data_IF_032011395171
#
_entry.id   IF_032011395171
#
_cell.length_a   1.000
_cell.length_b   1.000
_cell.length_c   1.000
_cell.angle_alpha   90.00
_cell.angle_beta   90.00
_cell.angle_gamma   90.00
#
_symmetry.space_group_name_H-M   'P 1'
#
loop_
_entity.id
_entity.type
_entity.pdbx_description
1 polymer ?
#
# COMPACT_ATOMS: atom_id res chain seq x y z
N UNK A 1 -45.21 -57.54 -0.72
CA UNK A 1 -44.52 -57.06 0.15
C UNK A 1 -44.19 -55.23 -0.85
N UNK A 2 -44.52 -54.50 -0.23
CA UNK A 2 -43.80 -53.38 0.59
C UNK A 2 -42.89 -52.33 -0.25
N UNK A 3 -42.48 -51.35 -0.34
CA UNK A 3 -43.39 -50.34 0.45
C UNK A 3 -42.13 -49.04 -0.20
N UNK A 4 -43.00 -48.02 -0.67
CA UNK A 4 -42.49 -46.38 -0.17
C UNK A 4 -41.24 -46.03 -1.16
N UNK A 5 -41.37 -45.04 -1.36
CA UNK A 5 -42.13 -43.73 -1.77
C UNK A 5 -41.45 -42.22 -2.03
N UNK A 6 -41.95 -41.41 -2.52
CA UNK A 6 -41.19 -40.10 -2.34
C UNK A 6 -40.61 -39.26 -2.96
N UNK A 7 -40.89 -38.62 -4.03
CA UNK A 7 -40.82 -36.91 -4.47
C UNK A 7 -40.28 -35.99 -3.19
N UNK A 8 -39.07 -35.48 -4.05
CA UNK A 8 -38.96 -34.15 -3.23
C UNK A 8 -38.77 -32.90 -4.10
N UNK A 9 -38.98 -32.24 -4.72
CA UNK A 9 -39.27 -30.71 -5.70
C UNK A 9 -37.69 -30.17 -5.02
N UNK A 10 -37.28 -29.35 -5.90
CA UNK A 10 -36.42 -27.70 -5.41
C UNK A 10 -35.74 -27.61 -6.74
N UNK A 11 -37.22 -26.21 -6.77
CA UNK A 11 -36.71 -24.76 -7.19
C UNK A 11 -36.21 -23.84 -6.58
N UNK A 12 -35.16 -22.98 -6.92
CA UNK A 12 -35.27 -22.13 -5.86
C UNK A 12 -33.44 -21.65 -6.70
N UNK A 13 -33.56 -20.44 -6.74
CA UNK A 13 -32.66 -19.67 -6.33
C UNK A 13 -31.13 -19.56 -6.33
N UNK A 14 -30.36 -18.87 -6.97
CA UNK A 14 -28.73 -18.67 -6.57
C UNK A 14 -28.77 -18.43 -4.96
N UNK A 15 -27.71 -18.48 -4.72
CA UNK A 15 -26.18 -17.48 -4.61
C UNK A 15 -25.42 -17.42 -4.94
N UNK A 16 -24.99 -16.53 -5.35
CA UNK A 16 -23.12 -16.20 -5.59
C UNK A 16 -22.56 -16.69 -4.38
N UNK A 17 -21.93 -17.13 -4.05
CA UNK A 17 -20.56 -17.42 -2.82
C UNK A 17 -19.07 -16.78 -3.88
N UNK A 18 -19.51 -15.67 -3.37
CA UNK A 18 -18.78 -15.01 -2.14
C UNK A 18 -17.05 -15.25 -2.12
N UNK A 19 -16.20 -13.93 -2.46
CA UNK A 19 -15.08 -13.66 -2.31
C UNK A 19 -14.48 -14.65 -1.45
N UNK A 20 -13.02 -14.81 -1.84
CA UNK A 20 -11.67 -14.81 -1.11
C UNK A 20 -10.96 -13.20 -1.26
N UNK A 21 -11.22 -12.84 -0.03
CA UNK A 21 -10.31 -11.32 0.34
C UNK A 21 -10.33 -11.79 1.77
N UNK A 22 -9.21 -12.43 1.91
CA UNK A 22 -9.11 -12.52 3.52
C UNK A 22 -8.35 -11.07 3.93
N UNK A 23 -9.32 -10.64 4.61
CA UNK A 23 -9.08 -9.35 5.48
C UNK A 23 -8.40 -9.71 6.81
N UNK A 24 -7.16 -10.18 7.40
CA UNK A 24 -6.77 -10.56 8.57
C UNK A 24 -5.43 -10.16 9.04
N UNK A 25 -5.49 -9.29 9.67
CA UNK A 25 -4.45 -8.85 10.50
C UNK A 25 -2.71 -8.74 10.47
N UNK A 26 -2.68 -7.45 10.71
CA UNK A 26 -0.60 -7.50 11.13
C UNK A 26 0.18 -8.34 11.29
N UNK A 27 0.88 -7.56 9.83
CA UNK A 27 2.43 -7.65 10.14
C UNK A 27 2.80 -6.60 8.91
N UNK A 28 2.91 -5.49 9.04
CA UNK A 28 3.62 -4.21 8.54
C UNK A 28 5.02 -4.71 9.00
N UNK A 29 5.84 -4.99 8.50
CA UNK A 29 7.22 -5.50 8.33
C UNK A 29 7.51 -6.56 7.83
N UNK A 30 7.59 -7.10 6.36
CA UNK A 30 8.32 -7.62 5.47
C UNK A 30 8.03 -7.55 4.23
N UNK A 31 9.06 -6.72 3.62
CA UNK A 31 9.24 -6.83 2.48
C UNK A 31 10.09 -7.49 1.71
N UNK A 32 9.56 -8.86 1.79
CA UNK A 32 9.90 -10.33 1.46
C UNK A 32 9.16 -10.63 0.04
N UNK A 33 9.83 -10.73 -0.57
CA UNK A 33 9.48 -11.22 -2.12
C UNK A 33 8.29 -11.92 -2.42
N UNK A 34 6.63 -11.76 -1.87
CA UNK A 34 6.22 -13.05 -2.14
C UNK A 34 5.86 -13.27 -3.52
N UNK A 35 6.64 -13.98 -4.31
CA UNK A 35 7.02 -14.91 -5.42
C UNK A 35 5.42 -16.04 -5.33
N UNK A 36 4.38 -15.15 -5.73
CA UNK A 36 3.14 -15.92 -6.10
C UNK A 36 3.34 -17.30 -6.70
N UNK A 37 3.84 -18.26 -6.70
CA UNK A 37 3.97 -19.29 -7.60
C UNK A 37 2.89 -20.11 -7.34
N UNK A 38 1.85 -19.28 -8.20
CA UNK A 38 0.56 -19.94 -8.73
C UNK A 38 0.80 -20.81 -10.10
N UNK A 39 0.85 -22.03 -9.90
CA UNK A 39 1.05 -22.98 -10.25
C UNK A 39 -0.18 -22.87 -11.73
N UNK A 40 0.12 -21.95 -12.55
CA UNK A 40 -0.91 -22.05 -13.77
C UNK A 40 -1.32 -23.34 -14.16
N UNK A 41 -2.83 -23.85 -14.01
CA UNK A 41 -2.61 -24.80 -14.91
C UNK A 41 -3.16 -25.29 -16.22
N UNK A 42 -2.00 -25.83 -16.88
CA UNK A 42 -1.59 -25.03 -18.05
C UNK A 42 -2.08 -26.48 -19.17
N UNK A 43 -3.30 -26.04 -19.40
CA UNK A 43 -3.59 -26.96 -20.47
C UNK A 43 -3.25 -26.65 -21.98
N UNK A 44 -3.30 -27.56 -22.65
CA UNK A 44 -3.07 -27.61 -24.17
C UNK A 44 -3.30 -26.85 -24.75
N UNK A 45 -4.66 -25.97 -24.87
CA UNK A 45 -5.19 -24.59 -25.67
C UNK A 45 -4.74 -23.28 -25.08
N UNK A 46 -4.19 -23.62 -23.59
CA UNK A 46 -3.14 -22.30 -22.88
C UNK A 46 -1.64 -22.50 -23.75
N UNK A 47 -1.25 -23.53 -23.62
CA UNK A 47 -0.06 -23.57 -24.36
C UNK A 47 0.19 -23.08 -25.73
N UNK A 48 -0.66 -23.16 -26.42
CA UNK A 48 -0.67 -22.91 -28.21
C UNK A 48 -0.89 -21.32 -27.60
N UNK A 49 -1.95 -20.99 -26.95
CA UNK A 49 -2.21 -19.43 -27.25
C UNK A 49 -1.38 -18.62 -26.78
N UNK A 50 0.20 -19.41 -25.45
CA UNK A 50 1.05 -18.11 -25.24
C UNK A 50 2.07 -17.99 -25.97
N UNK A 51 2.17 -19.71 -26.78
CA UNK A 51 2.96 -19.43 -28.18
C UNK A 51 2.60 -18.38 -28.56
N UNK A 52 1.07 -18.16 -29.30
CA UNK A 52 0.76 -17.53 -30.61
C UNK A 52 0.98 -16.01 -29.81
N UNK A 53 0.90 -15.57 -28.82
CA UNK A 53 1.20 -14.57 -27.87
C UNK A 53 2.63 -14.37 -27.98
N UNK A 54 3.70 -15.20 -27.98
CA UNK A 54 4.58 -14.62 -27.50
C UNK A 54 5.59 -15.07 -26.10
N UNK A 55 4.53 -15.46 -24.95
CA UNK A 55 4.81 -14.98 -24.00
C UNK A 55 5.65 -16.11 -23.72
N UNK A 56 5.78 -17.14 -24.50
CA UNK A 56 7.01 -17.86 -23.92
C UNK A 56 8.53 -17.22 -23.50
N UNK A 57 8.73 -16.49 -24.48
CA UNK A 57 9.60 -15.59 -24.40
C UNK A 57 10.05 -14.25 -24.11
N UNK A 58 9.07 -14.37 -22.76
CA UNK A 58 9.28 -12.82 -22.09
C UNK A 58 9.77 -13.06 -20.85
N UNK A 59 10.82 -11.81 -20.95
CA UNK A 59 11.79 -11.83 -19.82
C UNK A 59 10.87 -11.96 -18.65
N UNK A 60 11.82 -12.74 -17.40
CA UNK A 60 10.84 -12.74 -16.12
C UNK A 60 11.04 -11.42 -15.39
N UNK A 61 12.01 -10.78 -15.65
CA UNK A 61 12.13 -9.53 -15.10
C UNK A 61 11.39 -8.12 -15.42
N UNK A 62 10.51 -8.21 -16.91
CA UNK A 62 10.24 -7.10 -17.40
C UNK A 62 9.38 -6.24 -16.19
N UNK A 63 8.67 -6.51 -15.38
CA UNK A 63 8.21 -5.78 -14.12
C UNK A 63 9.12 -5.06 -13.36
N UNK A 64 10.30 -5.75 -13.40
CA UNK A 64 11.44 -5.00 -12.64
C UNK A 64 11.78 -3.67 -13.16
N UNK A 65 12.43 -4.36 -14.95
CA UNK A 65 12.92 -2.96 -16.33
C UNK A 65 12.16 -1.61 -15.54
N UNK A 66 10.77 -2.07 -16.12
CA UNK A 66 9.83 -0.98 -16.44
C UNK A 66 9.58 -0.55 -15.24
N UNK A 67 9.91 -1.11 -13.93
CA UNK A 67 9.58 -0.06 -12.94
C UNK A 67 10.60 0.59 -12.83
N UNK A 68 12.10 0.18 -13.02
CA UNK A 68 13.29 1.12 -13.03
C UNK A 68 12.84 2.50 -14.14
N UNK A 69 13.10 1.79 -15.02
CA UNK A 69 12.70 3.06 -16.07
C UNK A 69 11.79 3.88 -15.24
N UNK A 70 10.94 3.73 -15.19
CA UNK A 70 9.48 4.25 -14.72
C UNK A 70 9.98 5.16 -13.67
N UNK A 71 10.52 4.63 -13.25
CA UNK A 71 10.72 5.36 -11.95
C UNK A 71 12.02 6.75 -12.31
N UNK A 72 13.00 6.46 -13.10
CA UNK A 72 14.26 7.18 -13.66
C UNK A 72 13.00 8.49 -14.60
N UNK A 73 12.00 8.49 -15.73
CA UNK A 73 11.28 8.97 -16.04
C UNK A 73 10.22 9.64 -14.95
N UNK A 74 9.67 9.32 -14.12
CA UNK A 74 8.75 9.99 -12.96
C UNK A 74 9.40 10.76 -11.72
N UNK A 75 10.70 10.71 -12.05
CA UNK A 75 12.22 11.76 -11.13
C UNK A 75 12.35 12.62 -12.21
N UNK A 76 12.62 12.52 -13.38
CA UNK A 76 12.90 13.46 -14.36
C UNK A 76 11.71 14.50 -14.66
N UNK A 77 10.47 13.76 -14.68
CA UNK A 77 9.33 14.74 -14.74
C UNK A 77 8.81 15.92 -13.32
N UNK A 78 9.21 15.37 -12.27
CA UNK A 78 9.06 16.34 -10.93
C UNK A 78 9.85 17.23 -10.78
N UNK A 79 10.61 17.12 -11.45
CA UNK A 79 12.50 18.47 -11.58
C UNK A 79 11.27 19.41 -12.45
N UNK A 80 11.08 19.08 -13.45
CA UNK A 80 10.38 20.19 -14.88
C UNK A 80 9.43 20.99 -13.93
N UNK A 81 8.24 19.59 -13.71
CA UNK A 81 7.31 20.60 -13.10
C UNK A 81 7.75 21.58 -11.76
N UNK A 82 8.20 21.38 -10.41
CA UNK A 82 9.16 21.95 -9.53
C UNK A 82 9.68 23.21 -10.15
N UNK A 83 10.53 23.15 -11.48
CA UNK A 83 11.14 24.73 -12.24
C UNK A 83 9.72 25.41 -12.64
N UNK A 84 8.52 24.82 -13.14
CA UNK A 84 7.52 25.40 -13.41
C UNK A 84 6.35 25.89 -12.54
N UNK A 85 6.65 24.92 -11.25
CA UNK A 85 5.59 25.20 -10.35
C UNK A 85 6.63 26.45 -8.99
N UNK A 86 7.61 27.07 -9.51
CA UNK A 86 8.31 27.88 -8.28
C UNK A 86 8.13 28.74 -7.47
N UNK A 87 7.22 29.37 -8.08
CA UNK A 87 5.66 29.80 -6.86
C UNK A 87 5.45 29.61 -5.97
N UNK A 88 5.31 28.23 -5.93
CA UNK A 88 4.93 27.17 -4.96
C UNK A 88 5.93 27.05 -4.40
N UNK A 89 6.08 27.74 -3.03
CA UNK A 89 6.57 27.42 -2.08
C UNK A 89 7.11 26.06 -1.66
N UNK A 90 7.86 25.08 -2.10
CA UNK A 90 8.36 23.95 -1.51
C UNK A 90 7.82 23.24 -0.18
N UNK A 91 6.84 23.24 -0.08
CA UNK A 91 6.89 22.82 2.46
C UNK A 91 8.21 23.09 2.60
N UNK A 92 7.77 24.09 2.97
CA UNK A 92 9.16 24.85 3.92
C UNK A 92 9.76 23.77 4.89
N UNK A 93 10.49 23.13 4.59
CA UNK A 93 11.49 21.91 5.36
C UNK A 93 11.71 22.17 6.99
N UNK A 94 11.64 23.69 7.13
CA UNK A 94 11.59 24.31 8.09
C UNK A 94 9.85 24.09 8.97
N UNK A 95 9.06 23.35 8.26
CA UNK A 95 8.01 23.14 9.65
C UNK A 95 8.30 22.20 10.70
N UNK A 96 7.84 23.16 11.50
CA UNK A 96 8.54 23.16 13.33
C UNK A 96 6.93 21.42 13.46
N UNK A 97 7.64 20.50 13.66
CA UNK A 97 6.99 19.50 13.82
C UNK A 97 6.76 19.08 14.85
N UNK A 98 5.72 19.62 15.58
CA UNK A 98 4.81 19.11 16.51
C UNK A 98 4.97 17.56 17.55
N UNK A 99 5.25 17.42 18.53
CA UNK A 99 4.86 16.28 19.20
C UNK A 99 3.75 15.97 19.62
N UNK A 100 2.82 14.97 18.83
CA UNK A 100 1.28 14.57 19.13
C UNK A 100 1.24 13.95 20.58
N UNK A 101 2.31 13.58 20.96
CA UNK A 101 1.76 12.31 22.40
C UNK A 101 2.24 13.57 23.43
N UNK A 102 3.24 14.35 23.32
CA UNK A 102 3.52 15.06 24.29
C UNK A 102 2.90 16.54 24.22
N UNK A 103 2.33 17.13 22.94
CA UNK A 103 1.28 17.78 23.16
C UNK A 103 -0.13 17.36 23.79
N UNK A 104 -0.51 16.36 23.65
CA UNK A 104 -1.86 15.93 24.45
C UNK A 104 -1.59 15.60 25.66
N UNK A 105 -0.40 15.86 26.07
CA UNK A 105 -0.06 15.27 27.76
C UNK A 105 -0.24 16.77 28.42
N UNK A 106 0.53 18.11 27.55
CA UNK A 106 0.80 19.11 28.01
C UNK A 106 -1.14 19.95 27.92
N UNK A 107 -2.05 19.56 26.93
CA UNK A 107 -3.17 20.03 27.24
C UNK A 107 -4.08 19.41 28.49
N UNK A 108 -3.65 17.78 28.66
CA UNK A 108 -4.54 17.18 29.74
C UNK A 108 -3.77 18.20 31.18
N UNK A 109 -2.74 18.18 30.93
CA UNK A 109 -2.14 18.98 32.55
C UNK A 109 -2.25 20.10 32.77
N UNK A 110 -2.78 21.21 31.77
CA UNK A 110 -3.46 22.47 31.46
C UNK A 110 -5.03 22.04 32.10
N UNK A 111 -5.98 21.48 31.88
CA UNK A 111 -6.85 21.16 31.90
C UNK A 111 -6.83 20.67 33.39
N UNK A 112 -6.53 19.64 33.62
CA UNK A 112 -6.16 19.78 35.15
C UNK A 112 -5.96 20.80 35.67
N UNK A 113 -4.99 21.50 35.78
CA UNK A 113 -4.63 22.46 36.64
C UNK A 113 -5.29 23.99 36.28
N UNK A 114 -6.15 24.26 35.27
CA UNK A 114 -7.41 25.21 35.19
C UNK A 114 -6.47 26.05 34.44
N UNK A 115 -5.76 25.85 33.95
CA UNK A 115 -4.17 26.76 32.66
C UNK A 115 -5.62 26.75 31.29
N UNK A 116 -5.37 28.06 30.40
CA UNK A 116 -5.48 28.08 29.62
C UNK A 116 -4.36 27.30 28.54
N UNK A 117 -5.36 26.53 27.12
CA UNK A 117 -4.60 25.90 26.45
C UNK A 117 -3.33 26.28 25.94
N UNK A 118 -3.04 27.45 25.48
CA UNK A 118 -1.95 27.88 25.28
C UNK A 118 -0.60 28.49 26.05
N UNK A 119 -0.96 27.91 27.73
CA UNK A 119 0.06 27.98 28.45
C UNK A 119 1.26 27.07 28.36
N UNK A 120 2.46 27.54 28.72
CA UNK A 120 3.40 26.50 28.30
C UNK A 120 4.05 26.84 26.66
N UNK A 121 5.49 25.99 26.53
CA UNK A 121 5.38 26.05 25.31
C UNK A 121 5.32 24.58 24.45
N UNK A 122 5.28 24.87 23.57
CA UNK A 122 4.67 23.70 22.26
C UNK A 122 5.83 22.42 22.33
N UNK A 123 5.67 21.18 22.61
CA UNK A 123 6.82 20.29 22.44
C UNK A 123 6.85 19.65 21.09
N UNK A 124 8.16 20.34 20.47
CA UNK A 124 8.17 19.72 18.85
C UNK A 124 9.25 18.99 18.60
N UNK A 125 9.56 17.96 17.74
CA UNK A 125 10.43 16.97 17.13
C UNK A 125 11.44 17.52 16.43
N UNK A 126 12.70 17.60 16.90
CA UNK A 126 13.54 18.02 16.02
C UNK A 126 14.18 17.06 15.70
N UNK A 127 14.11 17.09 14.09
CA UNK A 127 14.51 15.96 13.26
C UNK A 127 16.63 16.75 13.45
N UNK A 128 17.34 15.27 13.39
CA UNK A 128 18.50 15.65 13.63
C UNK A 128 18.78 15.33 11.97
N UNK A 129 19.58 16.30 11.48
CA UNK A 129 20.13 16.13 10.21
C UNK A 129 21.38 14.72 10.39
N UNK A 130 20.52 13.77 9.85
CA UNK A 130 21.78 12.70 9.55
C UNK A 130 22.99 13.06 8.23
N UNK A 131 24.06 13.37 9.14
CA UNK A 131 25.12 13.93 7.95
C UNK A 131 25.47 12.52 6.86
N UNK A 132 25.68 12.77 5.65
CA UNK A 132 25.95 12.10 4.65
C UNK A 132 27.57 11.38 5.37
N UNK A 133 27.06 10.09 5.72
CA UNK A 133 28.56 9.48 5.50
C UNK A 133 29.50 9.09 4.30
N UNK A 134 30.52 9.93 3.51
CA UNK A 134 31.47 10.02 2.66
C UNK A 134 32.27 9.27 3.12
N UNK A 135 32.31 7.88 3.59
CA UNK A 135 33.50 6.73 3.31
C UNK A 135 32.61 5.51 2.61
#
# INVERSE_FOLDING_TARGET
SQQQGAVAALGGGRPFSQSGFALGGAALGSTGDRSVSAATPTTPGMQNFRQQLGLNQADPNIRTTINREHTQLADADRRLLDDLLFWKQAEDRSAVVVDPAAERKRLQENAALGAAPNKGEVPTIERKRQGVSLF
#
